data_IF_448831376934
#
_entry.id   IF_448831376934
#
_cell.length_a   1.000
_cell.length_b   1.000
_cell.length_c   1.000
_cell.angle_alpha   90.00
_cell.angle_beta   90.00
_cell.angle_gamma   90.00
#
_symmetry.space_group_name_H-M   'P 1'
#
loop_
_entity.id
_entity.type
_entity.pdbx_description
1 polymer ?
#
# COMPACT_ATOMS: atom_id res chain seq x y z
N UNK A 1 7.33 0.22 14.11
CA UNK A 1 6.11 -0.10 14.58
C UNK A 1 4.80 1.46 15.19
N UNK A 2 5.74 2.07 15.31
CA UNK A 2 5.42 3.77 15.38
C UNK A 2 4.29 4.49 14.46
N UNK A 3 5.16 3.68 12.96
CA UNK A 3 4.65 4.82 11.56
C UNK A 3 3.39 4.06 11.26
N UNK A 4 3.68 2.65 11.48
CA UNK A 4 2.48 1.48 11.29
C UNK A 4 1.10 2.07 12.18
N UNK A 5 1.44 1.93 13.24
CA UNK A 5 0.05 2.64 14.24
C UNK A 5 -0.28 4.08 14.52
N UNK A 6 0.30 4.94 13.55
CA UNK A 6 0.10 6.34 13.53
C UNK A 6 -0.62 6.60 12.00
N UNK A 7 -0.07 5.70 11.12
CA UNK A 7 -0.75 5.90 10.00
C UNK A 7 -2.81 5.47 9.96
N UNK A 8 -2.48 4.10 10.65
CA UNK A 8 -3.62 2.78 10.65
C UNK A 8 -4.83 4.09 11.89
N UNK A 9 -4.09 4.61 12.72
CA UNK A 9 -4.97 5.20 13.75
C UNK A 9 -5.29 7.02 13.05
N UNK A 10 -4.98 7.02 12.12
CA UNK A 10 -4.83 8.53 11.26
C UNK A 10 -5.87 8.77 10.37
N UNK A 11 -5.50 7.12 9.52
CA UNK A 11 -6.28 6.77 8.44
C UNK A 11 -7.93 6.50 9.27
N UNK A 12 -8.00 5.55 10.37
CA UNK A 12 -9.49 5.22 10.87
C UNK A 12 -9.92 6.21 11.57
N UNK A 13 -9.46 7.72 11.88
CA UNK A 13 -9.76 8.65 12.35
C UNK A 13 -10.36 9.83 11.08
N UNK A 14 -9.50 10.13 10.11
CA UNK A 14 -10.21 10.52 8.90
C UNK A 14 -10.74 9.88 8.01
N UNK A 15 -11.02 8.97 8.34
CA UNK A 15 -12.15 8.26 7.32
C UNK A 15 -13.51 8.66 7.95
N UNK A 16 -13.59 8.24 9.07
CA UNK A 16 -14.86 8.51 10.32
C UNK A 16 -14.73 9.82 10.37
N UNK A 17 -14.17 11.07 10.61
CA UNK A 17 -14.74 12.45 9.93
C UNK A 17 -14.99 12.82 8.61
N UNK A 18 -14.46 11.78 7.61
CA UNK A 18 -15.22 12.38 6.73
C UNK A 18 -16.63 11.73 6.29
N UNK A 19 -16.92 11.01 6.95
CA UNK A 19 -18.15 10.30 7.05
C UNK A 19 -18.22 9.30 5.74
N UNK A 20 -17.36 8.89 5.52
CA UNK A 20 -17.19 8.03 4.20
C UNK A 20 -17.21 6.57 5.24
N UNK A 21 -15.90 6.29 6.55
CA UNK A 21 -15.84 5.15 6.85
C UNK A 21 -15.33 4.18 6.04
N UNK A 22 -14.92 3.36 6.86
CA UNK A 22 -13.58 2.40 6.25
C UNK A 22 -13.92 1.98 5.04
N UNK A 23 -13.61 1.60 3.64
CA UNK A 23 -13.65 0.73 2.53
C UNK A 23 -12.90 -0.70 2.66
N UNK A 24 -13.73 -0.93 2.00
CA UNK A 24 -13.02 -2.42 1.58
C UNK A 24 -11.55 -2.44 0.93
N UNK A 25 -11.59 -1.18 0.16
CA UNK A 25 -10.27 -1.25 -0.53
C UNK A 25 -8.63 -0.62 0.44
N UNK A 26 -9.34 0.52 1.57
CA UNK A 26 -9.02 1.15 2.25
C UNK A 26 -8.22 -0.03 3.19
N UNK A 27 -9.30 -1.33 3.89
CA UNK A 27 -9.26 -2.30 4.39
C UNK A 27 -8.13 -3.21 3.96
N UNK A 28 -7.83 -3.59 2.35
CA UNK A 28 -7.35 -4.17 2.22
C UNK A 28 -6.33 -3.75 2.05
N UNK A 29 -5.71 -2.05 1.60
CA UNK A 29 -4.82 -1.29 1.80
C UNK A 29 -3.73 -1.40 3.18
N UNK A 30 -4.66 -0.99 4.44
CA UNK A 30 -4.01 -1.44 5.58
C UNK A 30 -3.94 -2.74 6.20
N UNK A 31 -4.53 -4.07 5.68
CA UNK A 31 -4.00 -5.38 5.40
C UNK A 31 -2.80 -5.78 5.37
N UNK A 32 -2.48 -5.05 4.12
CA UNK A 32 -1.10 -5.20 3.65
C UNK A 32 -0.01 -4.46 4.08
N UNK A 33 -0.55 -3.29 4.37
CA UNK A 33 0.57 -2.77 4.89
C UNK A 33 0.96 -2.99 6.70
N UNK A 34 0.18 -3.51 7.34
CA UNK A 34 0.37 -3.58 8.42
C UNK A 34 1.18 -5.71 8.27
N UNK A 35 0.48 -6.25 7.20
CA UNK A 35 0.77 -7.52 7.05
C UNK A 35 2.24 -7.87 6.97
N UNK A 36 2.72 -6.74 5.97
CA UNK A 36 4.12 -6.72 5.44
C UNK A 36 5.15 -6.03 6.80
N UNK A 37 4.62 -5.23 7.82
CA UNK A 37 5.03 -4.59 8.64
C UNK A 37 5.29 -5.69 9.65
N UNK A 38 4.44 -6.91 10.15
CA UNK A 38 4.46 -7.77 10.88
C UNK A 38 5.61 -8.60 10.41
N UNK A 39 5.58 -8.59 8.98
CA UNK A 39 7.02 -9.56 8.30
C UNK A 39 8.41 -9.07 8.98
N UNK A 40 8.64 -7.80 8.49
CA UNK A 40 9.88 -6.94 9.38
C UNK A 40 9.20 -6.32 10.87
N UNK A 41 8.69 -7.08 11.61
CA UNK A 41 8.89 -6.59 12.92
C UNK A 41 9.47 -7.98 13.51
N UNK A 42 9.01 -8.86 13.08
CA UNK A 42 9.51 -10.71 12.93
C UNK A 42 11.30 -10.95 13.08
N UNK A 43 11.14 -10.27 11.67
CA UNK A 43 12.49 -9.82 11.32
C UNK A 43 13.84 -9.28 12.49
N UNK A 44 13.13 -7.89 13.00
CA UNK A 44 13.33 -7.18 13.14
C UNK A 44 14.00 -8.06 15.10
N UNK A 45 12.33 -8.63 15.37
CA UNK A 45 12.72 -9.27 16.51
C UNK A 45 13.08 -10.18 17.12
N UNK A 46 13.51 -11.22 15.75
CA UNK A 46 14.39 -12.27 16.12
C UNK A 46 15.89 -11.79 16.34
N UNK A 47 16.18 -10.82 15.37
CA UNK A 47 17.90 -9.99 15.67
C UNK A 47 17.54 -9.67 17.06
N UNK A 48 16.93 -8.72 17.51
CA UNK A 48 16.72 -8.17 19.08
C UNK A 48 16.92 -9.48 19.99
N UNK A 49 16.26 -10.70 19.91
CA UNK A 49 16.11 -11.59 21.06
C UNK A 49 17.03 -12.63 20.24
N UNK A 50 17.92 -12.67 19.40
CA UNK A 50 19.02 -13.60 19.14
C UNK A 50 20.33 -13.02 19.18
N UNK A 51 19.97 -11.78 19.28
CA UNK A 51 21.58 -10.92 19.67
C UNK A 51 22.17 -10.92 18.87
N UNK A 52 21.81 -10.96 17.11
CA UNK A 52 22.38 -11.49 16.21
C UNK A 52 22.22 -10.73 15.15
N UNK A 53 23.18 -9.88 13.99
CA UNK A 53 22.86 -9.31 12.77
C UNK A 53 21.33 -10.08 11.70
N UNK A 54 21.51 -11.28 11.94
CA UNK A 54 20.59 -12.32 11.24
C UNK A 54 19.52 -12.41 12.15
N UNK A 55 18.36 -12.03 11.10
CA UNK A 55 17.08 -12.16 11.17
C UNK A 55 16.22 -13.38 10.55
N UNK A 56 15.37 -12.78 10.58
CA UNK A 56 14.77 -14.31 9.40
C UNK A 56 15.63 -15.13 7.92
N UNK A 57 15.88 -16.27 7.89
CA UNK A 57 16.07 -16.26 6.89
C UNK A 57 15.38 -15.75 5.44
N UNK A 58 16.19 -15.21 4.22
CA UNK A 58 16.03 -15.18 3.28
C UNK A 58 14.34 -15.65 2.57
N UNK A 59 14.51 -16.79 2.70
CA UNK A 59 13.19 -17.22 2.10
C UNK A 59 12.10 -17.48 2.91
N UNK A 60 12.14 -17.01 4.39
CA UNK A 60 11.08 -16.93 5.13
C UNK A 60 10.31 -15.55 4.91
N UNK A 61 11.16 -14.88 5.33
CA UNK A 61 10.82 -13.13 4.55
C UNK A 61 10.02 -13.19 3.21
N UNK A 62 10.51 -14.23 2.32
CA UNK A 62 9.95 -13.76 0.93
C UNK A 62 9.04 -14.68 0.98
N UNK A 63 8.58 -15.67 1.62
CA UNK A 63 7.75 -16.90 1.90
C UNK A 63 6.35 -15.68 2.02
N UNK A 64 7.00 -15.35 3.08
CA UNK A 64 5.98 -14.65 4.22
C UNK A 64 5.32 -12.78 3.22
N UNK A 65 5.67 -12.35 2.45
CA UNK A 65 5.64 -11.49 1.82
C UNK A 65 5.01 -11.81 0.32
N UNK A 66 5.11 -13.20 0.09
CA UNK A 66 4.24 -13.71 -1.28
C UNK A 66 2.83 -13.91 -0.04
N UNK A 67 2.80 -14.80 0.81
CA UNK A 67 1.46 -15.10 1.53
C UNK A 67 0.24 -13.75 1.66
N UNK A 68 1.17 -12.96 2.00
CA UNK A 68 0.39 -11.60 2.41
C UNK A 68 -0.19 -10.68 1.15
N UNK A 69 1.15 -10.87 0.02
CA UNK A 69 0.48 -10.38 -1.06
C UNK A 69 -0.29 -10.69 -1.88
N UNK A 70 -0.40 -12.43 -2.11
CA UNK A 70 -1.54 -13.32 -2.16
C UNK A 70 -2.77 -13.00 -2.28
N UNK A 71 -3.15 -13.10 -0.59
CA UNK A 71 -4.60 -12.66 0.01
C UNK A 71 -4.95 -11.42 -0.19
N UNK A 72 -4.28 -10.11 -0.40
CA UNK A 72 -3.86 -8.99 -0.80
C UNK A 72 -5.06 -9.22 -2.57
N UNK A 73 -4.20 -9.82 -3.32
CA UNK A 73 -4.65 -10.00 -4.46
C UNK A 73 -5.82 -10.13 -4.22
N UNK A 74 -5.99 -11.79 -3.63
CA UNK A 74 -7.46 -12.57 -3.90
C UNK A 74 -8.35 -11.59 -3.40
N UNK A 75 -8.26 -10.73 -2.54
CA UNK A 75 -9.02 -9.29 -1.64
C UNK A 75 -9.61 -8.91 -2.89
N UNK A 76 -8.85 -8.42 -3.58
CA UNK A 76 -8.85 -7.29 -4.21
C UNK A 76 -10.05 -7.58 -5.58
N UNK A 77 -9.91 -9.11 -5.92
CA UNK A 77 -10.70 -9.67 -6.70
C UNK A 77 -12.02 -10.10 -6.34
N UNK A 78 -11.97 -10.37 -4.71
CA UNK A 78 -13.13 -11.04 -4.16
C UNK A 78 -14.05 -9.81 -3.69
N UNK A 79 -13.48 -8.70 -2.94
CA UNK A 79 -14.48 -7.87 -2.10
C UNK A 79 -14.80 -6.93 -3.37
N UNK A 80 -16.22 -7.04 -3.22
CA UNK A 80 -16.96 -5.72 -3.92
C UNK A 80 -17.01 -4.43 -3.35
N UNK A 81 -17.17 -3.31 -3.46
CA UNK A 81 -17.30 -2.55 -3.01
C UNK A 81 -19.00 -2.21 -2.60
N UNK A 82 -19.62 -1.06 -2.02
CA UNK A 82 -21.19 -0.85 -2.32
C UNK A 82 -21.80 -0.46 -3.49
N UNK A 83 -21.03 -0.18 -4.56
CA UNK A 83 -21.45 -0.21 -6.07
C UNK A 83 -21.31 -1.68 -6.41
N UNK A 84 -20.91 -2.22 -6.68
CA UNK A 84 -20.80 -3.96 -6.47
C UNK A 84 -19.06 -3.55 -7.50
N UNK A 85 -18.71 -2.69 -7.49
CA UNK A 85 -17.38 -2.82 -8.39
C UNK A 85 -16.13 -3.01 -7.46
N UNK A 86 -15.12 -3.94 -8.50
CA UNK A 86 -13.73 -4.56 -7.24
C UNK A 86 -12.71 -3.40 -7.45
N UNK A 87 -11.70 -3.74 -6.72
CA UNK A 87 -10.43 -2.84 -6.41
C UNK A 87 -9.44 -3.83 -7.68
N UNK A 88 -9.65 -4.90 -7.76
CA UNK A 88 -8.58 -5.64 -8.75
C UNK A 88 -9.26 -5.54 -10.32
N UNK A 89 -8.61 -5.73 -11.66
CA UNK A 89 -8.78 -5.88 -12.63
C UNK A 89 -8.03 -6.88 -12.90
N UNK A 90 -8.20 -7.74 -14.05
CA UNK A 90 -7.26 -8.07 -15.20
C UNK A 90 -6.53 -7.65 -16.14
N UNK A 91 -7.07 -6.34 -16.38
CA UNK A 91 -6.26 -5.67 -17.06
C UNK A 91 -5.31 -4.46 -16.77
N UNK A 92 -4.42 -4.66 -17.27
CA UNK A 92 -3.48 -3.83 -17.10
C UNK A 92 -3.70 -2.54 -17.29
N UNK A 93 -3.43 -1.59 -16.74
CA UNK A 93 -3.52 -0.21 -16.20
C UNK A 93 -2.72 0.57 -16.27
N UNK A 94 -2.17 1.77 -16.61
CA UNK A 94 -1.19 2.86 -15.96
C UNK A 94 -2.04 4.06 -15.18
N UNK A 95 -2.12 4.79 -16.88
CA UNK A 95 -3.02 6.41 -16.11
C UNK A 95 -4.21 5.90 -16.53
N UNK A 96 -4.45 5.35 -17.67
CA UNK A 96 -5.55 4.40 -18.05
C UNK A 96 -5.97 2.96 -18.39
N UNK A 97 -7.26 2.35 -18.22
CA UNK A 97 -7.12 1.14 -18.79
C UNK A 97 -6.65 0.51 -20.36
N UNK A 98 -5.62 -0.09 -20.32
CA UNK A 98 -5.34 -0.62 -21.46
C UNK A 98 -6.13 -1.71 -22.23
N UNK A 99 -6.01 -1.75 -23.36
CA UNK A 99 -6.13 -3.05 -24.13
C UNK A 99 -5.73 -4.53 -23.55
N UNK A 100 -4.27 -4.26 -22.57
CA UNK A 100 -3.90 -5.50 -22.23
C UNK A 100 -4.49 -6.05 -21.52
N UNK A 101 -4.98 -7.50 -21.59
CA UNK A 101 -5.70 -8.09 -20.44
C UNK A 101 -4.60 -9.12 -20.00
N UNK A 102 -4.55 -9.48 -18.66
CA UNK A 102 -4.40 -10.67 -18.48
C UNK A 102 -4.52 -12.24 -18.18
N UNK A 103 -6.55 -11.98 -18.29
CA UNK A 103 -7.18 -12.47 -18.94
C UNK A 103 -7.27 -13.35 -20.40
N UNK A 104 -6.21 -13.19 -21.36
CA UNK A 104 -6.38 -13.44 -22.54
C UNK A 104 -6.49 -14.69 -22.81
N UNK A 105 -6.01 -15.56 -21.72
CA UNK A 105 -6.19 -17.22 -22.09
C UNK A 105 -6.98 -17.61 -21.36
N UNK A 106 -8.17 -17.02 -20.77
CA UNK A 106 -9.45 -17.15 -19.84
C UNK A 106 -9.16 -16.88 -18.44
N UNK A 107 -10.45 -16.74 -17.24
CA UNK A 107 -10.35 -16.28 -16.22
C UNK A 107 -9.40 -17.27 -15.43
N UNK A 108 -9.42 -18.40 -15.45
CA UNK A 108 -8.33 -19.11 -14.73
C UNK A 108 -6.86 -18.73 -14.78
N UNK A 109 -6.51 -18.52 -15.84
CA UNK A 109 -4.92 -18.39 -16.51
C UNK A 109 -4.95 -16.46 -15.98
N UNK A 110 -6.76 -15.83 -16.26
CA UNK A 110 -5.76 -14.39 -15.71
C UNK A 110 -5.91 -14.10 -13.82
N UNK A 111 -6.73 -14.86 -13.45
CA UNK A 111 -6.52 -14.79 -12.18
C UNK A 111 -5.08 -15.17 -11.31
N UNK A 112 -4.42 -16.17 -12.15
CA UNK A 112 -3.26 -16.90 -11.87
C UNK A 112 -2.07 -15.86 -12.23
N UNK A 113 -2.12 -14.94 -13.38
CA UNK A 113 -0.85 -14.40 -13.80
C UNK A 113 -1.30 -12.62 -12.83
N UNK A 114 -2.25 -12.66 -12.49
CA UNK A 114 -3.11 -11.51 -11.49
C UNK A 114 -1.98 -11.47 -10.32
N UNK A 115 -2.39 -12.82 -9.68
CA UNK A 115 -1.78 -13.19 -8.61
C UNK A 115 -0.42 -12.99 -8.72
N UNK A 116 1.01 -13.35 -9.99
CA UNK A 116 1.95 -13.14 -9.73
C UNK A 116 2.69 -11.88 -10.24
N UNK A 117 1.76 -10.92 -10.99
CA UNK A 117 1.62 -9.62 -11.26
C UNK A 117 1.79 -9.22 -10.06
N UNK A 118 0.87 -8.77 -9.09
CA UNK A 118 0.87 -8.09 -7.85
C UNK A 118 1.94 -8.95 -6.69
N UNK A 119 2.03 -10.25 -7.06
CA UNK A 119 3.28 -10.69 -5.89
C UNK A 119 4.94 -10.19 -6.61
N UNK A 120 4.71 -9.93 -7.48
CA UNK A 120 6.04 -9.20 -8.48
C UNK A 120 6.05 -7.86 -7.81
N UNK A 121 5.11 -7.23 -8.20
CA UNK A 121 4.84 -5.60 -7.47
C UNK A 121 5.00 -5.33 -6.45
N UNK A 122 4.73 -6.08 -4.83
CA UNK A 122 4.45 -5.98 -3.88
C UNK A 122 6.02 -6.15 -3.52
N UNK A 123 6.49 -7.50 -3.73
CA UNK A 123 7.82 -7.92 -3.45
C UNK A 123 8.60 -7.16 -3.89
N UNK A 124 9.01 -6.61 -4.98
CA UNK A 124 9.94 -5.85 -5.49
C UNK A 124 9.88 -4.58 -4.93
N UNK A 125 9.11 -4.03 -5.13
CA UNK A 125 8.61 -2.38 -3.95
C UNK A 125 9.03 -2.66 -2.76
N UNK A 126 8.52 -3.86 -1.74
CA UNK A 126 8.92 -3.69 -0.37
C UNK A 126 10.77 -4.00 0.04
N UNK A 127 10.93 -4.86 -0.84
CA UNK A 127 12.45 -5.30 -0.23
C UNK A 127 13.05 -4.10 -1.36
N UNK A 128 12.89 -2.96 -2.19
CA UNK A 128 13.32 -2.23 -2.60
C UNK A 128 13.48 -0.58 -1.80
N UNK A 129 12.56 -0.68 -1.36
CA UNK A 129 12.00 0.19 -0.23
C UNK A 129 13.02 -0.07 1.44
N UNK A 130 13.16 -1.38 1.13
CA UNK A 130 14.13 -1.45 2.77
C UNK A 130 15.59 -1.10 2.14
N UNK A 131 16.02 -1.62 0.94
CA UNK A 131 17.16 -1.60 0.59
C UNK A 131 17.93 0.52 0.32
N UNK A 132 16.31 0.92 0.17
CA UNK A 132 16.65 2.51 0.24
C UNK A 132 16.50 3.45 1.59
N UNK A 133 15.93 2.38 2.85
CA UNK A 133 16.95 2.66 4.54
C UNK A 133 17.76 2.30 4.49
N UNK A 134 18.70 2.52 3.67
CA UNK A 134 19.94 2.59 4.39
C UNK A 134 20.96 3.94 4.47
N UNK A 135 20.55 5.06 4.23
CA UNK A 135 20.87 6.55 4.60
C UNK A 135 19.76 7.05 5.49
N UNK A 136 20.13 8.07 6.41
CA UNK A 136 19.23 8.76 7.18
C UNK A 136 18.71 9.77 6.30
N UNK A 137 17.11 9.50 6.40
CA UNK A 137 15.74 10.57 6.05
C UNK A 137 15.69 10.09 4.67
N UNK A 138 16.44 9.24 3.53
CA UNK A 138 16.33 8.98 2.42
C UNK A 138 14.98 8.04 2.12
N UNK A 139 14.68 6.93 2.60
CA UNK A 139 13.28 6.16 2.61
C UNK A 139 12.24 6.92 3.45
N UNK A 140 12.43 7.47 4.20
CA UNK A 140 11.28 8.69 4.82
C UNK A 140 11.00 9.52 3.72
N UNK A 141 11.92 10.40 3.36
CA UNK A 141 12.13 11.36 2.58
C UNK A 141 11.27 11.07 1.33
N UNK A 142 11.74 10.07 0.14
CA UNK A 142 11.41 9.46 -0.95
C UNK A 142 9.78 9.24 -0.85
N UNK A 143 9.68 8.40 0.30
CA UNK A 143 8.08 8.08 0.36
C UNK A 143 7.13 8.63 0.69
N UNK A 144 7.59 10.04 1.35
CA UNK A 144 7.01 11.71 1.58
C UNK A 144 6.27 11.78 0.01
N UNK A 145 7.37 12.04 -0.82
CA UNK A 145 7.16 12.74 -2.44
C UNK A 145 6.28 11.56 -3.11
N UNK A 146 6.05 10.13 -3.57
CA UNK A 146 5.66 9.27 -3.78
C UNK A 146 3.72 9.20 -3.06
N UNK A 147 4.11 9.19 -1.87
CA UNK A 147 2.69 9.45 -1.49
C UNK A 147 1.84 10.50 -1.40
N UNK A 148 2.38 11.39 -1.62
CA UNK A 148 2.28 12.93 -1.82
C UNK A 148 1.42 12.53 -3.51
N UNK A 149 2.54 12.41 -4.28
CA UNK A 149 1.80 12.05 -5.60
C UNK A 149 0.50 11.17 -6.00
N UNK A 150 0.74 10.01 -5.18
CA UNK A 150 -0.91 9.92 -5.02
C UNK A 150 -1.95 10.34 -4.10
N UNK A 151 -1.35 11.19 -3.04
CA UNK A 151 -2.90 12.04 -2.28
C UNK A 151 -3.20 12.69 -3.05
N UNK A 152 -2.73 13.11 -4.35
CA UNK A 152 -3.07 14.24 -5.22
C UNK A 152 -3.64 13.57 -6.39
N UNK A 153 -3.37 12.60 -6.63
CA UNK A 153 -3.97 11.25 -8.09
C UNK A 153 -4.95 11.53 -7.27
N UNK A 154 -5.36 10.46 -6.76
CA UNK A 154 -6.75 10.03 -5.56
C UNK A 154 -7.79 11.22 -5.59
N UNK A 155 -6.97 12.06 -4.84
CA UNK A 155 -7.80 13.38 -4.42
C UNK A 155 -8.81 14.00 -5.44
N UNK A 156 -7.73 13.81 -6.95
CA UNK A 156 -8.06 14.27 -8.48
C UNK A 156 -8.99 13.54 -9.05
N UNK A 157 -9.00 12.40 -8.84
CA UNK A 157 -10.03 11.40 -9.20
C UNK A 157 -11.02 10.76 -8.41
N UNK A 158 -11.04 11.72 -7.15
CA UNK A 158 -12.20 11.99 -5.89
C UNK A 158 -13.41 12.84 -7.26
N UNK A 159 -12.57 14.10 -7.24
CA UNK A 159 -13.75 15.48 -7.86
C UNK A 159 -14.00 14.60 -9.12
N UNK A 160 -13.31 14.01 -9.68
CA UNK A 160 -13.75 13.77 -11.11
C UNK A 160 -14.16 12.30 -11.33
N UNK A 161 -14.70 11.40 -10.18
CA UNK A 161 -15.28 10.39 -10.28
C UNK A 161 -17.03 10.45 -11.05
N UNK A 162 -17.37 9.62 -11.49
CA UNK A 162 -18.49 9.37 -11.97
C UNK A 162 -19.32 9.40 -11.21
N UNK A 163 -19.24 9.15 -10.15
CA UNK A 163 -20.82 9.02 -9.08
C UNK A 163 -20.75 10.80 -8.64
N UNK A 164 -20.28 11.42 -8.76
CA UNK A 164 -20.12 12.95 -8.78
C UNK A 164 -21.87 13.61 -9.34
N UNK A 165 -22.47 14.74 -8.57
CA UNK A 165 -23.30 15.37 -9.06
C UNK A 165 -23.19 15.94 -10.24
N UNK A 166 -23.17 15.60 -11.40
CA UNK A 166 -22.56 16.68 -12.86
C UNK A 166 -21.84 16.10 -13.27
N UNK A 167 -20.60 15.52 -12.87
CA UNK A 167 -20.18 14.40 -13.94
C UNK A 167 -20.36 14.12 -15.04
N UNK A 168 -19.42 15.07 -15.56
CA UNK A 168 -19.23 14.69 -17.57
C UNK A 168 -19.05 13.31 -17.75
N UNK A 169 -20.09 12.47 -17.99
CA UNK A 169 -19.85 11.31 -18.28
C UNK A 169 -18.57 10.45 -19.52
N UNK A 170 -18.23 11.27 -20.13
CA UNK A 170 -17.42 11.70 -21.31
C UNK A 170 -16.28 11.40 -20.92
N UNK A 171 -15.72 11.64 -19.61
CA UNK A 171 -14.48 12.86 -18.70
C UNK A 171 -14.46 12.36 -17.67
N UNK A 172 -15.30 11.85 -17.04
CA UNK A 172 -15.24 11.12 -15.45
C UNK A 172 -14.33 9.87 -15.44
N UNK A 173 -13.84 9.58 -14.27
CA UNK A 173 -13.21 8.42 -13.51
C UNK A 173 -14.43 7.56 -13.33
N UNK A 174 -14.16 5.81 -13.54
CA UNK A 174 -14.68 4.88 -12.84
C UNK A 174 -13.34 4.28 -12.04
N UNK A 175 -13.21 5.04 -10.57
CA UNK A 175 -12.46 4.37 -9.39
C UNK A 175 -13.07 4.06 -8.49
N UNK A 176 -12.47 3.28 -7.80
CA UNK A 176 -12.83 2.24 -6.42
C UNK A 176 -12.48 3.16 -5.08
N UNK A 177 -13.60 3.70 -4.58
CA UNK A 177 -12.81 4.04 -3.55
C UNK A 177 -11.87 5.13 -3.31
N UNK A 178 -11.39 6.33 -4.10
CA UNK A 178 -10.45 7.11 -4.05
C UNK A 178 -10.39 7.81 -2.72
N UNK A 179 -11.17 8.53 -2.64
CA UNK A 179 -11.50 9.45 -0.95
C UNK A 179 -10.67 8.28 0.13
N UNK A 180 -11.01 7.28 0.26
CA UNK A 180 -10.40 6.64 1.20
C UNK A 180 -8.95 6.54 1.16
N UNK A 181 -8.31 5.80 -0.04
CA UNK A 181 -6.37 6.18 -0.51
C UNK A 181 -5.99 7.22 -0.44
N UNK A 182 -6.75 8.29 -0.72
CA UNK A 182 -6.17 9.79 -0.46
C UNK A 182 -6.00 9.83 1.09
N UNK A 183 -7.29 9.47 1.75
CA UNK A 183 -7.08 9.50 3.40
C UNK A 183 -5.53 8.88 3.93
N UNK A 184 -5.30 7.32 3.46
CA UNK A 184 -4.81 6.19 3.65
C UNK A 184 -3.33 7.25 2.83
N UNK A 185 -3.10 7.85 2.08
CA UNK A 185 -1.99 8.25 1.80
C UNK A 185 -1.38 9.65 2.62
N UNK A 186 -2.52 10.69 2.83
CA UNK A 186 -2.16 11.07 3.39
C UNK A 186 -1.87 10.99 4.69
N UNK A 187 -2.72 10.04 5.46
CA UNK A 187 -2.29 9.77 6.61
C UNK A 187 -0.33 9.29 6.82
N UNK A 188 -0.42 8.32 6.11
CA UNK A 188 1.23 8.12 6.18
C UNK A 188 1.96 9.03 5.80
N UNK A 189 1.73 10.11 4.98
CA UNK A 189 2.69 11.29 4.68
C UNK A 189 2.91 12.15 6.59
N UNK A 190 2.01 12.20 6.88
CA UNK A 190 1.80 12.77 7.97
C UNK A 190 2.54 11.94 9.52
N UNK A 191 2.50 10.47 9.08
CA UNK A 191 3.46 9.56 9.90
C UNK A 191 5.06 9.64 9.84
N UNK A 192 4.89 9.67 8.18
CA UNK A 192 6.47 9.85 7.81
C UNK A 192 6.96 10.91 8.39
N UNK A 193 6.53 12.23 8.27
CA UNK A 193 6.90 13.64 8.19
C UNK A 193 7.63 13.77 10.18
N UNK A 194 6.74 13.24 10.66
CA UNK A 194 6.95 12.91 11.93
C UNK A 194 7.82 12.29 12.33
N UNK A 195 8.40 11.04 11.86
CA UNK A 195 9.32 9.94 11.82
C UNK A 195 10.62 10.61 11.29
N UNK A 196 10.64 11.90 10.27
CA UNK A 196 11.59 11.97 9.52
C UNK A 196 12.52 12.83 10.42
N UNK A 197 11.68 13.66 11.01
CA UNK A 197 12.23 15.27 12.25
C UNK A 197 13.12 14.49 12.71
N UNK A 198 13.00 13.09 13.04
CA UNK A 198 14.30 12.49 14.11
C UNK A 198 15.14 11.23 13.34
N UNK A 199 14.72 10.65 12.00
CA UNK A 199 15.21 10.11 10.90
C UNK A 199 16.33 10.80 10.16
N UNK A 200 16.44 12.21 9.87
CA UNK A 200 17.10 13.10 9.37
C UNK A 200 18.30 13.23 10.08
N UNK A 201 19.69 13.64 9.20
CA UNK A 201 20.82 13.13 9.89
C UNK A 201 21.09 14.36 10.87
N UNK A 202 21.69 14.05 11.67
CA UNK A 202 22.56 12.38 12.06
C UNK A 202 20.97 12.00 12.70
N UNK A 203 20.52 11.06 12.03
CA UNK A 203 19.85 9.89 12.31
C UNK A 203 19.44 9.93 14.10
N UNK A 204 18.54 10.12 14.50
CA UNK A 204 18.26 9.86 16.35
C UNK A 204 17.82 8.09 16.33
N UNK A 205 16.40 8.36 15.68
CA UNK A 205 16.04 6.76 15.12
C UNK A 205 15.89 6.03 14.00
N UNK A 206 15.78 4.88 13.38
CA UNK A 206 15.91 4.29 12.55
C UNK A 206 14.52 3.36 12.12
N UNK A 207 14.29 3.06 11.10
CA UNK A 207 13.08 2.40 10.78
C UNK A 207 12.87 1.33 10.97
N UNK A 208 14.09 0.59 10.96
CA UNK A 208 14.41 -0.75 10.27
C UNK A 208 13.17 -1.43 9.56
N UNK A 209 13.89 -3.03 9.47
CA UNK A 209 12.75 -3.65 8.71
C UNK A 209 10.90 -3.83 8.50
N UNK A 210 10.53 -3.19 9.58
CA UNK A 210 9.31 -3.27 10.05
C UNK A 210 9.04 -1.65 9.38
N UNK A 211 9.24 -1.08 9.54
CA UNK A 211 8.84 -0.14 8.73
C UNK A 211 8.75 -0.08 6.89
N UNK A 212 10.21 -0.22 6.88
CA UNK A 212 10.65 -0.35 5.46
C UNK A 212 10.05 -1.36 4.24
N UNK A 213 9.90 -2.75 5.45
CA UNK A 213 9.60 -3.34 4.36
C UNK A 213 7.24 -3.08 4.04
N UNK A 214 6.58 -2.30 5.21
CA UNK A 214 5.56 -2.22 5.36
C UNK A 214 5.31 -0.80 4.00
N UNK A 215 6.71 -0.08 3.80
CA UNK A 215 6.31 0.84 2.92
C UNK A 215 6.33 0.80 1.09
#
# INVERSE_FOLDING_TARGET
>A
VVIILATVIAWLIGSLVTGAGPSWSGLLLVFLFVGLGVIGLLDDGIKIMRQRSLGLHPSGKIIGQVAVASLFALGTLIMPNEFGEYAGTLEISFARPTALTLGFAGLGVGVVLYLIWTNLIVTAWSNATNLTDGLDGLAAGVSIFVFGAYTFITYFQRIQACTQLGANQSTCYSTRDPLDLAIFCAALIGALAGFLWWNASPAQIFMGDTGALAL
#
